data_IF_744896909799
#
_entry.id   IF_744896909799
#
_cell.length_a   1.000
_cell.length_b   1.000
_cell.length_c   1.000
_cell.angle_alpha   90.00
_cell.angle_beta   90.00
_cell.angle_gamma   90.00
#
_symmetry.space_group_name_H-M   'P 1'
#
loop_
_entity.id
_entity.type
_entity.pdbx_description
1 polymer ?
#
# COMPACT_ATOMS: atom_id res chain seq x y z
N UNK A 1 -47.61 14.89 8.83
CA UNK A 1 -47.57 15.59 7.82
C UNK A 1 -47.08 14.43 6.22
N UNK A 2 -47.18 14.02 5.81
CA UNK A 2 -46.44 12.92 4.41
C UNK A 2 -45.61 14.02 3.89
N UNK A 3 -44.16 13.19 3.63
CA UNK A 3 -43.06 13.88 3.47
C UNK A 3 -43.14 13.61 1.63
N UNK A 4 -42.59 14.59 1.28
CA UNK A 4 -43.34 15.00 -0.21
C UNK A 4 -42.47 14.08 -1.16
N UNK A 5 -42.66 13.46 -2.09
CA UNK A 5 -41.93 12.37 -2.97
C UNK A 5 -40.42 13.55 -3.77
N UNK A 6 -40.82 14.57 -3.48
CA UNK A 6 -39.79 15.82 -3.66
C UNK A 6 -38.69 15.76 -2.88
N UNK A 7 -39.08 15.76 -1.45
CA UNK A 7 -38.15 16.29 -0.62
C UNK A 7 -37.39 14.71 -0.72
N UNK A 8 -37.36 13.70 -0.60
CA UNK A 8 -36.92 12.30 -0.43
C UNK A 8 -36.30 12.26 -1.50
N UNK A 9 -36.86 12.75 -3.47
CA UNK A 9 -36.06 12.51 -4.65
C UNK A 9 -34.55 13.55 -4.15
N UNK A 10 -34.80 14.83 -3.21
CA UNK A 10 -33.46 15.71 -3.37
C UNK A 10 -32.82 15.05 -1.94
N UNK A 11 -33.29 14.46 -1.36
CA UNK A 11 -32.56 13.84 -0.42
C UNK A 11 -31.19 12.73 -0.42
N UNK A 12 -32.28 11.58 -1.66
CA UNK A 12 -31.09 10.57 -2.46
C UNK A 12 -30.33 11.50 -3.26
N UNK A 13 -30.83 12.54 -3.97
CA UNK A 13 -29.68 13.33 -4.66
C UNK A 13 -28.61 13.76 -4.16
N UNK A 14 -28.88 14.31 -2.94
CA UNK A 14 -27.83 14.66 -2.18
C UNK A 14 -26.68 13.70 -1.42
N UNK A 15 -27.25 12.72 -0.91
CA UNK A 15 -26.65 11.47 -0.43
C UNK A 15 -26.10 11.41 -1.24
N UNK A 16 -26.24 10.85 -2.63
CA UNK A 16 -25.29 10.35 -4.18
C UNK A 16 -24.55 11.28 -4.01
N UNK A 17 -24.26 12.87 -4.28
CA UNK A 17 -23.23 13.59 -4.24
C UNK A 17 -22.44 13.74 -2.93
N UNK A 18 -22.94 13.68 -1.75
CA UNK A 18 -21.99 13.43 -0.84
C UNK A 18 -21.30 11.60 -1.27
N UNK A 19 -21.70 10.80 -1.59
CA UNK A 19 -20.75 9.55 -1.66
C UNK A 19 -20.41 9.33 -2.79
N UNK A 20 -20.39 10.63 -3.82
CA UNK A 20 -19.75 10.79 -5.04
C UNK A 20 -18.05 11.60 -4.40
N UNK A 21 -18.40 12.54 -3.58
CA UNK A 21 -17.36 13.38 -3.27
C UNK A 21 -16.48 12.37 -2.48
N UNK A 22 -16.74 12.03 -1.38
CA UNK A 22 -16.20 10.53 -0.74
C UNK A 22 -15.11 9.96 -1.36
N UNK A 23 -15.96 9.08 -2.56
CA UNK A 23 -15.12 8.06 -3.49
C UNK A 23 -14.21 8.90 -3.71
N UNK A 24 -14.37 9.94 -4.75
CA UNK A 24 -13.05 11.02 -5.48
C UNK A 24 -12.24 11.14 -4.25
N UNK A 25 -12.18 11.42 -3.49
CA UNK A 25 -11.62 11.74 -2.27
C UNK A 25 -10.44 11.02 -1.66
N UNK A 26 -11.03 9.75 -2.06
CA UNK A 26 -10.57 7.59 -1.34
C UNK A 26 -9.43 7.61 -2.83
N UNK A 27 -10.36 7.74 -3.88
CA UNK A 27 -9.44 7.35 -5.01
C UNK A 27 -8.01 8.55 -5.36
N UNK A 28 -8.07 9.67 -4.83
CA UNK A 28 -7.29 10.95 -4.49
C UNK A 28 -6.14 10.71 -4.09
N UNK A 29 -7.16 10.32 -2.92
CA UNK A 29 -5.44 9.99 -1.97
C UNK A 29 -4.49 8.24 -1.85
N UNK A 30 -5.69 7.34 -2.16
CA UNK A 30 -4.56 6.22 -3.01
C UNK A 30 -3.76 6.29 -4.03
N UNK A 31 -4.33 7.19 -4.69
CA UNK A 31 -3.76 7.87 -6.41
C UNK A 31 -2.37 8.16 -5.81
N UNK A 32 -2.60 9.49 -5.14
CA UNK A 32 -0.95 9.86 -4.40
C UNK A 32 -0.56 9.55 -3.35
N UNK A 33 -0.79 8.55 -2.59
CA UNK A 33 -0.03 7.50 -1.95
C UNK A 33 0.68 6.67 -3.02
N UNK A 34 0.53 5.97 -4.06
CA UNK A 34 1.15 5.27 -4.84
C UNK A 34 1.95 6.14 -5.22
N UNK A 35 1.74 7.60 -6.28
CA UNK A 35 2.59 8.99 -6.66
C UNK A 35 4.01 8.78 -5.61
N UNK A 36 3.72 9.22 -4.49
CA UNK A 36 4.63 9.42 -3.64
C UNK A 36 5.65 8.10 -3.16
N UNK A 37 5.18 7.13 -3.28
CA UNK A 37 5.99 6.00 -3.17
C UNK A 37 6.63 5.43 -4.08
N UNK A 38 6.30 5.62 -5.13
CA UNK A 38 6.85 5.56 -6.41
C UNK A 38 7.90 6.32 -6.77
N UNK A 39 7.60 7.64 -6.18
CA UNK A 39 8.86 8.70 -6.59
C UNK A 39 9.83 8.33 -6.06
N UNK A 40 10.04 7.90 -4.71
CA UNK A 40 11.01 7.28 -3.75
C UNK A 40 11.62 5.71 -4.08
N UNK A 41 11.05 5.03 -4.61
CA UNK A 41 11.22 4.04 -5.12
C UNK A 41 11.26 3.39 -6.30
N UNK A 42 10.79 3.76 -7.08
CA UNK A 42 10.94 4.18 -9.22
C UNK A 42 10.98 5.27 -9.51
N UNK A 43 11.85 6.26 -9.24
CA UNK A 43 12.25 7.64 -9.80
C UNK A 43 12.25 6.94 -11.43
N UNK A 44 11.81 7.93 -12.08
CA UNK A 44 11.28 7.97 -13.63
C UNK A 44 10.61 6.53 -13.71
N UNK A 45 9.72 6.23 -13.00
CA UNK A 45 9.09 4.65 -13.28
C UNK A 45 9.69 3.53 -13.41
N UNK A 46 11.08 3.22 -13.16
CA UNK A 46 11.61 2.06 -13.19
C UNK A 46 12.74 2.14 -11.45
N UNK A 47 12.58 0.67 -10.74
CA UNK A 47 13.11 0.49 -9.85
C UNK A 47 14.58 0.83 -9.95
N UNK A 48 15.06 1.18 -9.38
CA UNK A 48 16.64 0.94 -8.84
C UNK A 48 17.54 0.63 -8.49
N UNK A 49 18.21 -0.26 -9.14
CA UNK A 49 19.45 -0.95 -8.08
C UNK A 49 19.46 -1.28 -6.25
N UNK A 50 19.87 0.62 -6.17
CA UNK A 50 19.82 0.92 -4.83
C UNK A 50 18.18 0.44 -3.99
N UNK A 51 17.46 1.40 -4.41
CA UNK A 51 16.04 1.14 -4.71
C UNK A 51 15.47 -0.49 -4.69
N UNK A 52 15.96 -1.26 -4.96
CA UNK A 52 15.90 -2.94 -4.96
C UNK A 52 16.71 -3.50 -3.61
N UNK A 53 17.61 -3.13 -3.40
CA UNK A 53 18.43 -3.41 -2.10
C UNK A 53 17.53 -2.86 -1.16
N UNK A 54 17.26 -1.57 -0.87
CA UNK A 54 16.57 -1.34 0.30
C UNK A 54 15.44 -1.95 0.81
N UNK A 55 14.54 -2.28 -0.76
CA UNK A 55 13.73 -3.23 -0.58
C UNK A 55 13.68 -4.59 0.31
N UNK A 56 14.45 -5.33 -0.21
CA UNK A 56 14.71 -6.37 -0.05
C UNK A 56 15.98 -6.63 1.37
N UNK A 57 16.63 -5.91 2.18
CA UNK A 57 17.03 -5.36 3.43
C UNK A 57 15.67 -5.25 4.42
N UNK A 58 14.93 -4.16 3.67
CA UNK A 58 13.65 -4.30 4.67
C UNK A 58 12.83 -5.79 4.61
N UNK A 59 12.50 -6.38 3.89
CA UNK A 59 11.93 -7.32 3.24
C UNK A 59 12.55 -8.60 4.78
N UNK A 60 13.94 -8.21 4.72
CA UNK A 60 14.25 -9.44 5.71
C UNK A 60 14.59 -8.78 7.31
N UNK A 61 14.45 -7.48 7.37
CA UNK A 61 14.49 -7.01 8.72
C UNK A 61 13.03 -7.14 9.41
N UNK A 62 12.01 -6.75 8.79
CA UNK A 62 10.75 -6.84 9.08
C UNK A 62 9.97 -8.13 8.91
N UNK A 63 10.95 -9.33 8.27
CA UNK A 63 10.23 -10.44 8.29
C UNK A 63 8.81 -11.27 7.70
N UNK A 64 9.02 -10.23 6.36
CA UNK A 64 8.10 -10.19 5.06
C UNK A 64 7.70 -11.57 4.83
N UNK A 65 8.47 -12.41 4.21
CA UNK A 65 8.52 -14.12 4.16
C UNK A 65 8.54 -14.98 5.26
N UNK A 66 8.71 -14.67 6.75
CA UNK A 66 8.41 -15.58 7.64
C UNK A 66 7.62 -15.60 8.77
N UNK A 67 7.62 -16.27 9.53
CA UNK A 67 6.49 -16.09 10.89
C UNK A 67 7.15 -15.20 11.82
N UNK A 68 6.54 -13.99 12.12
CA UNK A 68 6.74 -13.17 13.24
C UNK A 68 6.14 -13.84 14.08
N UNK A 69 6.08 -14.75 14.61
CA UNK A 69 5.43 -15.24 16.18
C UNK A 69 6.80 -15.66 17.11
N UNK A 70 6.47 -15.70 17.98
CA UNK A 70 7.21 -15.32 18.82
C UNK A 70 6.57 -15.53 20.38
N UNK A 71 7.12 -16.52 21.28
CA UNK A 71 6.49 -16.65 22.52
C UNK A 71 6.47 -15.69 23.80
N UNK A 72 7.88 -14.33 23.74
CA UNK A 72 7.07 -13.67 24.13
C UNK A 72 6.45 -12.38 23.38
N UNK A 73 5.24 -12.04 24.07
CA UNK A 73 4.22 -11.35 23.26
C UNK A 73 4.59 -9.92 22.84
N UNK A 74 5.76 -9.04 23.57
CA UNK A 74 6.46 -7.91 23.08
C UNK A 74 7.23 -8.08 21.98
N UNK A 75 8.12 -9.05 21.72
CA UNK A 75 8.88 -9.18 20.44
C UNK A 75 7.60 -9.79 19.46
N UNK A 76 6.37 -10.63 19.93
CA UNK A 76 5.73 -10.96 18.70
C UNK A 76 4.95 -9.71 18.30
N UNK A 77 4.71 -8.86 18.89
CA UNK A 77 3.87 -7.16 18.69
C UNK A 77 5.00 -6.44 17.88
N UNK A 78 5.79 -6.41 18.50
CA UNK A 78 7.05 -5.39 17.89
C UNK A 78 7.46 -5.99 16.13
N UNK A 79 7.68 -7.46 15.79
CA UNK A 79 7.78 -7.65 14.74
C UNK A 79 6.45 -7.92 13.68
N UNK A 80 5.31 -8.46 14.53
CA UNK A 80 4.29 -7.55 13.71
C UNK A 80 3.89 -5.93 13.39
N UNK A 81 4.15 -5.03 14.00
CA UNK A 81 4.34 -4.00 13.90
C UNK A 81 5.34 -3.59 12.47
N UNK A 82 6.41 -4.49 12.65
CA UNK A 82 7.65 -4.23 11.62
C UNK A 82 6.72 -4.34 9.74
N UNK A 83 6.19 -6.08 10.22
CA UNK A 83 6.06 -6.39 9.15
C UNK A 83 4.96 -5.83 8.37
N UNK A 84 3.68 -5.28 9.14
CA UNK A 84 2.56 -4.35 8.99
C UNK A 84 3.15 -3.08 7.86
N UNK A 85 4.42 -2.35 8.30
CA UNK A 85 5.13 -1.51 7.80
C UNK A 85 5.52 -1.87 6.83
N UNK A 86 6.43 -3.08 6.44
CA UNK A 86 6.65 -3.32 4.93
C UNK A 86 5.76 -3.74 4.01
N UNK A 87 4.77 -4.35 4.76
CA UNK A 87 3.37 -4.82 4.04
C UNK A 87 2.63 -3.15 3.06
N UNK A 88 2.58 -2.11 4.09
CA UNK A 88 2.28 -1.13 3.95
C UNK A 88 2.83 -0.42 2.60
N UNK A 89 4.14 -0.65 2.87
CA UNK A 89 5.12 0.11 1.09
C UNK A 89 4.83 -0.39 -0.06
N UNK A 90 4.98 -2.18 0.35
CA UNK A 90 4.52 -2.73 -0.63
C UNK A 90 3.14 -3.01 -1.38
N UNK A 91 2.23 -2.56 -0.68
CA UNK A 91 0.73 -1.98 -0.82
C UNK A 91 0.74 -0.75 -2.20
N UNK A 92 0.98 0.41 -1.30
CA UNK A 92 1.52 1.98 -2.18
C UNK A 92 2.32 1.45 -2.97
N UNK A 93 3.10 0.54 -3.34
CA UNK A 93 3.60 0.19 -4.90
C UNK A 93 3.43 -0.37 -5.28
N UNK A 94 1.86 -1.26 -5.30
CA UNK A 94 1.33 -2.20 -5.95
C UNK A 94 2.05 -3.42 -6.67
N UNK A 95 3.00 -4.00 -5.75
CA UNK A 95 3.93 -5.12 -5.33
C UNK A 95 3.29 -5.96 -4.78
N UNK A 96 2.70 -7.01 -6.09
CA UNK A 96 2.07 -8.54 -5.49
C UNK A 96 3.35 -9.50 -5.21
N UNK A 97 3.51 -10.46 -5.06
CA UNK A 97 4.25 -11.74 -4.67
C UNK A 97 5.51 -12.13 -6.47
N UNK A 98 4.72 -12.07 -7.14
CA UNK A 98 5.33 -12.44 -8.20
C UNK A 98 6.05 -11.57 -9.10
N UNK A 99 5.55 -9.94 -8.78
CA UNK A 99 6.59 -8.72 -8.96
C UNK A 99 7.81 -8.41 -7.87
N UNK A 100 7.49 -8.65 -6.68
CA UNK A 100 8.21 -8.99 -6.06
C UNK A 100 9.66 -10.07 -6.48
N UNK A 101 9.08 -11.01 -6.38
CA UNK A 101 9.99 -12.11 -7.12
C UNK A 101 10.86 -11.83 -8.23
N UNK A 102 10.17 -11.07 -9.24
CA UNK A 102 10.99 -10.41 -10.54
C UNK A 102 11.81 -9.35 -10.10
N UNK A 103 11.93 -8.71 -9.54
CA UNK A 103 12.97 -7.37 -9.09
C UNK A 103 14.31 -8.21 -8.30
N UNK A 104 13.50 -9.26 -7.33
CA UNK A 104 14.34 -9.69 -6.46
C UNK A 104 15.74 -10.61 -7.61
N UNK A 105 14.94 -11.18 -8.95
CA UNK A 105 15.59 -11.44 -9.76
C UNK A 105 16.78 -10.57 -10.67
N UNK A 106 16.01 -10.01 -11.03
CA UNK A 106 16.57 -8.35 -11.61
C UNK A 106 17.99 -8.12 -10.86
N UNK A 107 17.75 -7.92 -9.64
CA UNK A 107 18.72 -7.49 -8.62
C UNK A 107 20.09 -8.59 -8.85
N UNK A 108 19.56 -10.23 -8.59
CA UNK A 108 20.72 -10.54 -8.45
C UNK A 108 21.43 -10.73 -9.95
N UNK A 109 21.09 -10.63 -11.12
CA UNK A 109 21.53 -10.24 -12.64
C UNK A 109 22.28 -9.44 -12.52
N UNK A 110 21.89 -8.56 -11.89
CA UNK A 110 23.02 -7.18 -11.82
C UNK A 110 24.42 -6.92 -11.03
N UNK A 111 23.73 -8.06 -9.89
CA UNK A 111 25.37 -7.92 -9.19
C UNK A 111 25.92 -8.95 -9.54
N UNK A 112 26.32 -9.66 -10.87
CA UNK A 112 26.40 -10.68 -11.22
C UNK A 112 27.75 -10.27 -12.62
#
# INVERSE_FOLDING_TARGET
>A
MPVSLRDDADRIADRAKGMAAQLRRAIGAISNRHAVYSAVFRPGGKMTPAAAHVLDDLAAFCGADASTYHDDPRRHAKMEGRREVYLHIQQSLKLDGEKLAALRRELREHEA
#
